data_IF_819186315961
#
_entry.id   IF_819186315961
#
_cell.length_a   1.000
_cell.length_b   1.000
_cell.length_c   1.000
_cell.angle_alpha   90.00
_cell.angle_beta   90.00
_cell.angle_gamma   90.00
#
_symmetry.space_group_name_H-M   'P 1'
#
loop_
_entity.id
_entity.type
_entity.pdbx_description
1 polymer ?
#
# COMPACT_ATOMS: atom_id res chain seq x y z
N UNK A 1 -6.20 -31.27 -61.00
CA UNK A 1 -4.94 -29.68 -60.76
C UNK A 1 -6.24 -28.88 -59.92
N UNK A 2 -6.06 -28.78 -58.67
CA UNK A 2 -5.66 -27.51 -58.11
C UNK A 2 -4.46 -27.71 -57.47
N UNK A 3 -3.48 -26.99 -57.05
CA UNK A 3 -2.97 -26.97 -56.18
C UNK A 3 -3.00 -26.60 -54.39
N UNK A 4 -2.78 -26.98 -53.65
CA UNK A 4 -2.71 -26.89 -52.24
C UNK A 4 -1.37 -26.48 -51.65
N UNK A 5 -1.36 -24.92 -51.60
CA UNK A 5 -0.32 -24.23 -50.92
C UNK A 5 -0.17 -24.62 -49.66
N UNK A 6 0.88 -25.24 -48.85
CA UNK A 6 1.25 -25.25 -47.70
C UNK A 6 2.52 -24.38 -47.44
N UNK A 7 2.01 -22.96 -46.81
CA UNK A 7 2.66 -22.75 -46.20
C UNK A 7 3.08 -22.64 -44.95
N UNK A 8 4.20 -22.67 -44.14
CA UNK A 8 3.84 -22.94 -42.94
C UNK A 8 3.56 -22.05 -41.68
N UNK A 9 3.03 -22.05 -40.69
CA UNK A 9 2.77 -20.51 -39.70
C UNK A 9 4.34 -20.14 -39.50
N UNK A 10 4.40 -18.35 -39.80
CA UNK A 10 5.63 -17.85 -39.24
C UNK A 10 5.31 -17.40 -38.05
N UNK A 11 5.92 -18.07 -36.96
CA UNK A 11 6.40 -17.75 -35.77
C UNK A 11 7.03 -16.89 -35.64
N UNK A 12 6.27 -15.13 -35.61
CA UNK A 12 6.90 -14.22 -34.99
C UNK A 12 7.09 -14.13 -33.59
N UNK A 13 8.52 -14.49 -33.13
CA UNK A 13 9.18 -14.47 -32.21
C UNK A 13 8.85 -12.74 -31.37
N UNK A 14 7.52 -13.38 -30.87
CA UNK A 14 7.93 -11.05 -30.06
C UNK A 14 8.72 -11.24 -29.06
N UNK A 15 9.99 -10.73 -29.31
CA UNK A 15 10.99 -9.99 -28.40
C UNK A 15 9.76 -9.11 -27.72
N UNK A 16 9.86 -9.76 -26.15
CA UNK A 16 9.29 -8.79 -25.21
C UNK A 16 9.97 -7.61 -25.43
N UNK A 17 9.12 -6.38 -25.35
CA UNK A 17 9.85 -4.80 -25.33
C UNK A 17 10.78 -5.18 -24.02
N UNK A 18 12.05 -3.69 -24.16
CA UNK A 18 12.98 -3.61 -22.81
C UNK A 18 12.30 -3.44 -21.77
N UNK A 19 12.22 -4.40 -20.90
CA UNK A 19 11.81 -3.80 -19.48
C UNK A 19 12.71 -2.45 -19.30
N UNK A 20 11.80 -1.35 -18.83
CA UNK A 20 12.33 0.15 -18.44
C UNK A 20 12.75 0.25 -17.29
N UNK A 21 14.15 -0.30 -16.88
CA UNK A 21 14.06 -0.72 -15.60
C UNK A 21 14.51 0.79 -15.13
N UNK A 22 13.81 1.10 -13.81
CA UNK A 22 13.80 2.16 -13.25
C UNK A 22 15.26 2.72 -12.75
N UNK A 23 16.41 2.85 -13.20
CA UNK A 23 17.43 2.77 -12.76
C UNK A 23 17.67 4.30 -11.97
N UNK A 24 17.85 4.04 -10.50
CA UNK A 24 18.28 5.16 -9.82
C UNK A 24 19.65 5.39 -9.76
N UNK A 25 19.60 6.60 -10.36
CA UNK A 25 21.04 6.85 -10.78
C UNK A 25 22.36 6.19 -11.68
N UNK A 26 22.40 6.95 -12.30
CA UNK A 26 23.87 5.90 -13.24
C UNK A 26 25.20 5.93 -12.74
N UNK A 27 25.55 6.63 -11.73
CA UNK A 27 26.48 7.37 -10.78
C UNK A 27 27.13 6.28 -10.21
N UNK A 28 26.24 5.21 -9.06
CA UNK A 28 26.58 4.31 -8.43
C UNK A 28 27.42 2.78 -8.71
N UNK A 29 28.36 2.52 -8.35
CA UNK A 29 28.90 1.56 -8.50
C UNK A 29 28.25 0.20 -8.28
N UNK A 30 28.67 -0.73 -9.43
CA UNK A 30 27.80 -2.02 -8.66
C UNK A 30 27.99 -2.73 -7.52
N UNK A 31 29.22 -2.67 -6.72
CA UNK A 31 29.22 -3.24 -5.40
C UNK A 31 28.78 -2.30 -4.45
N UNK A 32 27.76 -0.95 -4.91
CA UNK A 32 27.12 0.17 -4.03
C UNK A 32 26.01 -0.50 -4.32
N UNK A 33 25.23 -1.11 -5.27
CA UNK A 33 24.25 -1.27 -5.63
C UNK A 33 22.93 -2.49 -5.01
N UNK A 34 22.23 -2.59 -5.42
CA UNK A 34 21.28 -3.81 -4.90
C UNK A 34 20.44 -3.97 -5.68
N UNK A 35 20.20 -5.49 -6.44
CA UNK A 35 19.13 -5.14 -7.23
C UNK A 35 17.50 -6.04 -6.78
N UNK A 36 16.66 -5.49 -6.75
CA UNK A 36 15.65 -6.18 -6.89
C UNK A 36 15.35 -6.56 -7.55
N UNK A 37 14.65 -8.17 -8.08
CA UNK A 37 14.10 -8.61 -8.78
C UNK A 37 12.19 -8.58 -8.91
N UNK A 38 11.62 -7.73 -9.09
CA UNK A 38 9.98 -8.37 -8.70
C UNK A 38 9.42 -9.33 -9.10
N UNK A 39 8.18 -9.97 -9.08
CA UNK A 39 7.55 -11.34 -9.03
C UNK A 39 7.27 -10.92 -10.39
N UNK A 40 6.97 -10.20 -10.99
CA UNK A 40 6.88 -9.97 -12.34
C UNK A 40 8.17 -9.57 -13.48
N UNK A 41 9.02 -9.91 -12.78
CA UNK A 41 10.39 -10.00 -13.59
C UNK A 41 10.91 -8.37 -13.80
N UNK A 42 10.61 -7.62 -12.91
CA UNK A 42 11.38 -5.58 -13.38
C UNK A 42 12.47 -5.79 -12.60
N UNK A 43 13.28 -5.17 -13.07
CA UNK A 43 14.52 -5.38 -12.58
C UNK A 43 14.44 -3.47 -12.08
N UNK A 44 14.98 -3.55 -10.37
CA UNK A 44 14.95 -2.21 -9.49
C UNK A 44 16.07 -2.18 -8.66
N UNK A 45 17.20 -0.83 -9.16
CA UNK A 45 18.68 -1.01 -8.35
C UNK A 45 18.55 -0.16 -7.63
N UNK A 46 18.28 -0.24 -6.25
CA UNK A 46 18.65 0.93 -5.70
C UNK A 46 20.23 0.73 -4.81
N UNK A 47 20.48 1.62 -4.06
CA UNK A 47 21.42 1.56 -3.27
C UNK A 47 21.82 0.94 -2.13
N UNK A 48 22.66 0.04 -1.77
CA UNK A 48 22.35 -0.88 -0.47
C UNK A 48 22.27 -0.27 0.71
N UNK A 49 23.04 0.84 1.08
CA UNK A 49 23.24 1.56 2.27
C UNK A 49 20.89 1.61 2.68
N UNK A 50 20.55 2.18 1.67
CA UNK A 50 18.89 2.61 1.67
C UNK A 50 18.66 1.36 2.16
N UNK A 51 18.69 0.56 1.43
CA UNK A 51 17.63 -0.76 1.17
C UNK A 51 18.05 -1.16 2.94
N UNK A 52 19.22 -1.34 3.36
CA UNK A 52 20.13 -1.86 4.60
C UNK A 52 19.47 -1.29 5.64
N UNK A 53 19.16 0.14 5.54
CA UNK A 53 17.94 0.84 6.43
C UNK A 53 16.43 0.85 6.97
N UNK A 54 16.34 0.15 5.65
CA UNK A 54 14.78 -0.26 5.75
C UNK A 54 14.45 -1.10 6.30
N UNK A 55 15.14 -2.41 6.00
CA UNK A 55 15.61 -3.35 6.66
C UNK A 55 16.56 -4.31 6.73
N UNK A 56 17.08 -5.03 7.77
CA UNK A 56 18.18 -5.82 7.58
C UNK A 56 17.99 -7.32 6.72
N UNK A 57 16.47 -7.60 6.82
CA UNK A 57 15.77 -8.61 6.35
C UNK A 57 16.55 -8.51 5.04
N UNK A 58 16.55 -7.45 3.75
CA UNK A 58 16.85 -8.03 2.67
C UNK A 58 18.39 -8.07 2.11
N UNK A 59 19.40 -7.54 3.30
CA UNK A 59 20.78 -8.33 3.64
C UNK A 59 20.98 -9.27 3.28
N UNK A 60 20.38 -10.05 4.82
CA UNK A 60 19.84 -11.28 5.02
C UNK A 60 20.06 -12.70 4.09
N UNK A 61 18.44 -11.93 3.11
CA UNK A 61 17.80 -12.93 2.38
C UNK A 61 18.94 -12.78 0.79
N UNK A 62 19.93 -12.16 0.44
CA UNK A 62 21.15 -11.70 -0.23
C UNK A 62 22.56 -12.98 -0.59
N UNK A 63 22.50 -13.23 1.11
CA UNK A 63 23.57 -13.66 1.48
C UNK A 63 23.90 -15.20 1.02
N UNK A 64 22.62 -15.54 1.24
CA UNK A 64 22.47 -16.88 0.38
C UNK A 64 22.58 -17.15 -1.05
N UNK A 65 23.27 -16.15 -1.65
CA UNK A 65 23.15 -16.37 -2.93
C UNK A 65 24.68 -16.82 -3.24
N UNK A 66 24.73 -18.08 -3.98
CA UNK A 66 26.09 -18.28 -4.05
C UNK A 66 26.95 -17.63 -5.12
N UNK A 67 26.36 -16.77 -6.14
CA UNK A 67 27.19 -15.97 -7.03
C UNK A 67 27.97 -14.45 -6.63
N UNK A 68 27.68 -14.35 -5.21
CA UNK A 68 28.00 -13.15 -4.74
C UNK A 68 27.17 -11.63 -5.19
N UNK A 69 26.42 -12.16 -5.97
CA UNK A 69 25.54 -10.87 -6.49
C UNK A 69 24.45 -10.04 -5.11
N UNK A 70 25.19 -8.97 -4.90
CA UNK A 70 24.20 -8.53 -4.35
C UNK A 70 22.35 -8.52 -5.00
N UNK A 71 21.49 -9.35 -5.20
CA UNK A 71 20.71 -9.76 -5.80
C UNK A 71 19.36 -10.63 -5.27
N UNK A 72 18.02 -9.74 -4.80
CA UNK A 72 16.95 -10.26 -4.69
C UNK A 72 16.21 -10.73 -5.57
N UNK A 73 15.66 -11.76 -6.11
CA UNK A 73 14.26 -12.01 -6.38
C UNK A 73 13.08 -12.12 -5.93
N UNK A 74 12.05 -11.55 -6.11
CA UNK A 74 10.70 -12.31 -5.02
C UNK A 74 10.22 -12.85 -6.69
N UNK A 75 8.94 -13.55 -5.61
CA UNK A 75 8.15 -14.62 -5.88
C UNK A 75 6.96 -14.44 -5.98
N UNK A 76 6.01 -13.48 -4.68
CA UNK A 76 5.38 -13.75 -4.70
C UNK A 76 4.30 -12.79 -5.36
N UNK A 77 3.20 -12.74 -6.21
CA UNK A 77 2.83 -11.63 -7.53
C UNK A 77 1.57 -11.20 -6.51
N UNK A 78 1.11 -11.11 -5.44
CA UNK A 78 0.82 -10.44 -5.05
C UNK A 78 0.81 -9.28 -4.70
N UNK A 79 2.16 -9.25 -3.65
CA UNK A 79 2.73 -8.19 -3.03
C UNK A 79 3.93 -7.48 -3.20
N UNK A 80 4.79 -8.96 -4.03
CA UNK A 80 5.72 -8.28 -4.59
C UNK A 80 6.10 -8.38 -6.22
N UNK A 81 4.83 -7.59 -6.56
CA UNK A 81 5.15 -6.80 -7.91
C UNK A 81 5.70 -5.42 -7.98
N UNK A 82 6.37 -5.38 -9.38
CA UNK A 82 6.54 -4.20 -9.90
C UNK A 82 5.70 -2.85 -9.63
N UNK A 83 4.44 -2.69 -9.42
CA UNK A 83 3.54 -1.60 -8.95
C UNK A 83 4.04 -1.30 -6.81
N UNK A 84 4.07 -2.52 -6.21
CA UNK A 84 4.10 -2.11 -4.58
C UNK A 84 5.58 -1.80 -4.76
N UNK A 85 6.68 -2.61 -5.23
CA UNK A 85 7.95 -1.81 -5.34
C UNK A 85 8.51 -0.35 -5.52
N UNK A 86 7.60 -0.24 -6.68
CA UNK A 86 7.62 1.14 -6.97
C UNK A 86 7.57 2.24 -5.92
N UNK A 87 6.36 2.35 -5.21
CA UNK A 87 5.75 2.83 -3.80
C UNK A 87 6.92 2.41 -2.59
N UNK A 88 7.74 1.66 -2.60
CA UNK A 88 8.25 0.93 -1.34
C UNK A 88 10.15 1.88 -1.73
N UNK A 89 10.18 2.16 -2.70
CA UNK A 89 11.51 2.69 -3.65
C UNK A 89 11.47 4.28 -3.49
N UNK A 90 10.14 5.03 -3.84
CA UNK A 90 9.63 6.30 -3.30
C UNK A 90 9.44 6.28 -2.17
N UNK A 91 9.20 5.77 -1.01
CA UNK A 91 8.95 6.00 0.22
C UNK A 91 10.54 6.34 0.86
N UNK A 92 11.50 4.98 0.12
CA UNK A 92 12.87 4.79 0.54
C UNK A 92 13.68 5.65 0.43
N UNK A 93 13.80 6.45 -1.23
CA UNK A 93 14.27 7.28 -1.48
C UNK A 93 13.97 8.59 -1.56
N UNK A 94 12.73 8.98 -1.73
CA UNK A 94 11.78 10.48 -1.47
C UNK A 94 11.53 10.74 -0.59
N UNK A 95 11.67 9.79 0.75
CA UNK A 95 10.80 9.65 1.97
C UNK A 95 9.64 10.03 2.20
N UNK A 96 8.82 9.77 1.23
CA UNK A 96 7.37 10.17 0.89
C UNK A 96 6.34 9.70 -0.35
N UNK A 97 5.72 9.87 -0.74
CA UNK A 97 4.92 9.32 -1.89
C UNK A 97 4.20 10.89 -2.70
N UNK A 98 4.57 11.04 -4.00
CA UNK A 98 4.60 12.06 -4.63
C UNK A 98 2.71 12.03 -4.87
N UNK A 99 2.02 13.27 -5.08
CA UNK A 99 0.90 13.65 -5.12
C UNK A 99 0.18 12.69 -6.43
N UNK A 100 1.25 12.85 -7.19
CA UNK A 100 0.70 12.01 -8.32
C UNK A 100 0.70 10.54 -7.76
N UNK A 101 1.13 9.95 -6.95
CA UNK A 101 1.44 7.95 -6.94
C UNK A 101 -0.04 7.81 -5.90
N UNK A 102 -0.72 9.35 -5.02
CA UNK A 102 -1.71 9.05 -3.90
C UNK A 102 -3.17 9.39 -4.72
N UNK A 103 -2.91 9.91 -5.55
CA UNK A 103 -4.03 10.22 -6.69
C UNK A 103 -4.32 9.04 -7.48
N UNK A 104 -3.59 8.08 -8.00
CA UNK A 104 -3.55 6.95 -8.66
C UNK A 104 -3.68 5.53 -7.53
N UNK A 105 -3.79 6.42 -5.95
CA UNK A 105 -3.25 4.85 -4.99
C UNK A 105 -4.50 3.97 -5.02
N UNK A 106 -5.08 2.62 -5.31
CA UNK A 106 -5.95 1.60 -5.22
C UNK A 106 -6.01 1.35 -3.97
N UNK A 107 -7.06 0.64 -3.83
CA UNK A 107 -7.27 -0.78 -2.15
C UNK A 107 -5.94 -1.34 -2.38
N UNK A 108 -5.56 -2.32 -3.66
CA UNK A 108 -5.13 -3.18 -3.60
C UNK A 108 -3.49 -3.17 -3.71
N UNK A 109 -3.23 -1.62 -4.22
CA UNK A 109 -1.76 -1.29 -3.96
C UNK A 109 -1.43 -1.19 -2.84
N UNK A 110 -2.29 0.19 -2.10
CA UNK A 110 -2.20 0.49 -0.62
C UNK A 110 -2.05 -0.74 0.49
N UNK A 111 -2.70 -1.75 0.08
CA UNK A 111 -3.02 -2.68 1.14
C UNK A 111 -1.80 -3.94 0.90
N UNK A 112 -1.11 -3.83 -0.57
CA UNK A 112 -0.12 -4.79 -0.94
C UNK A 112 1.14 -4.15 -0.43
N UNK A 113 1.09 -2.87 0.04
CA UNK A 113 2.68 -2.41 0.15
C UNK A 113 2.40 -2.86 1.50
N UNK A 114 1.08 -2.69 2.33
CA UNK A 114 1.37 -3.22 3.88
C UNK A 114 1.89 -4.21 4.29
N UNK A 115 1.44 -5.51 2.81
CA UNK A 115 1.74 -6.58 3.49
C UNK A 115 3.21 -6.86 3.42
N UNK A 116 3.66 -5.59 2.27
CA UNK A 116 5.00 -6.09 1.98
C UNK A 116 6.34 -5.40 2.66
N UNK A 117 5.76 -4.50 3.93
CA UNK A 117 6.36 -3.45 4.33
C UNK A 117 6.36 -4.41 5.51
N UNK A 118 5.03 -5.41 5.87
CA UNK A 118 5.24 -6.27 6.90
C UNK A 118 5.84 -7.31 6.41
N UNK A 119 6.10 -8.41 5.38
CA UNK A 119 6.73 -9.17 5.02
C UNK A 119 8.41 -9.07 5.50
N UNK A 120 8.83 -7.74 4.78
CA UNK A 120 9.77 -7.55 5.20
C UNK A 120 10.40 -6.46 6.17
N UNK A 121 9.79 -6.56 7.04
CA UNK A 121 10.06 -6.32 8.30
C UNK A 121 10.54 -4.98 8.43
N UNK A 122 9.92 -3.75 8.11
CA UNK A 122 10.16 -2.20 7.15
C UNK A 122 9.30 -1.92 8.24
N UNK A 123 9.43 -1.31 9.87
CA UNK A 123 8.57 -0.72 10.64
C UNK A 123 8.64 0.50 10.41
N UNK A 124 9.65 1.44 9.93
CA UNK A 124 9.49 2.40 9.78
C UNK A 124 9.46 3.26 8.80
N UNK A 125 9.18 2.60 7.74
CA UNK A 125 8.97 2.55 6.37
C UNK A 125 7.26 2.45 6.36
N UNK A 126 6.79 1.08 6.96
CA UNK A 126 5.72 0.98 7.19
C UNK A 126 4.75 2.67 7.56
N UNK A 127 5.30 2.95 8.90
CA UNK A 127 4.49 4.12 10.01
C UNK A 127 5.14 5.14 8.55
N UNK A 128 5.71 5.52 8.02
CA UNK A 128 5.90 6.75 7.07
C UNK A 128 4.85 6.53 5.58
N UNK A 129 4.49 5.18 5.36
CA UNK A 129 3.60 5.29 4.28
C UNK A 129 2.23 5.24 4.66
N UNK A 130 1.98 5.42 5.98
CA UNK A 130 0.71 5.54 6.43
C UNK A 130 0.87 7.03 6.66
N UNK A 131 1.64 7.44 7.54
CA UNK A 131 1.50 8.84 7.62
C UNK A 131 1.29 9.88 6.29
N UNK A 132 2.08 9.22 4.82
CA UNK A 132 1.79 9.87 3.28
C UNK A 132 0.36 9.62 3.24
N UNK A 133 -0.48 8.03 3.18
CA UNK A 133 -1.76 7.99 2.75
C UNK A 133 -2.84 8.53 3.92
N UNK A 134 -2.27 9.01 5.12
CA UNK A 134 -3.22 9.96 5.81
C UNK A 134 -3.51 11.38 5.41
N UNK A 135 -2.08 11.84 4.83
CA UNK A 135 -2.42 12.98 4.49
C UNK A 135 -2.36 13.29 3.11
N UNK A 136 -2.40 12.64 2.00
CA UNK A 136 -3.08 12.04 0.71
C UNK A 136 -4.35 12.20 0.95
N UNK A 137 -5.51 11.39 2.09
CA UNK A 137 -6.69 11.23 2.47
C UNK A 137 -7.04 12.87 3.02
N UNK A 138 -6.52 13.46 4.03
CA UNK A 138 -6.58 14.97 4.23
C UNK A 138 -6.72 15.90 3.53
N UNK A 139 -6.01 15.77 2.68
CA UNK A 139 -6.08 16.39 1.20
C UNK A 139 -6.41 16.59 -0.14
N UNK A 140 -7.54 15.11 0.20
CA UNK A 140 -8.18 14.42 -0.88
C UNK A 140 -7.84 14.19 -2.05
N UNK A 141 -6.47 13.81 -2.06
CA UNK A 141 -5.27 13.02 -2.80
C UNK A 141 -6.00 11.17 -2.87
N UNK A 142 -6.09 10.70 -1.53
CA UNK A 142 -6.26 9.12 -1.43
C UNK A 142 -8.42 9.45 -0.81
N UNK A 143 -8.99 8.62 -0.88
CA UNK A 143 -10.24 7.95 -1.45
C UNK A 143 -10.14 7.43 0.36
N UNK A 144 -11.17 7.66 1.27
CA UNK A 144 -11.33 7.29 1.76
C UNK A 144 -11.26 5.45 2.17
N UNK A 145 -11.88 5.18 1.19
CA UNK A 145 -12.42 3.39 1.05
C UNK A 145 -10.64 3.36 0.87
N UNK A 146 -9.87 4.01 0.43
CA UNK A 146 -8.73 3.52 0.48
C UNK A 146 -7.68 2.85 1.57
N UNK A 147 -7.43 4.18 2.94
CA UNK A 147 -7.19 4.57 3.93
C UNK A 147 -8.06 3.67 4.65
N UNK A 148 -9.06 3.24 5.22
CA UNK A 148 -9.79 2.88 5.67
C UNK A 148 -9.01 1.23 5.50
N UNK A 149 -9.43 0.69 4.21
CA UNK A 149 -9.34 -0.67 3.91
C UNK A 149 -7.29 -0.82 4.33
N UNK A 150 -6.81 0.12 4.15
CA UNK A 150 -5.49 -0.05 4.69
C UNK A 150 -4.83 -0.31 5.71
N UNK A 151 -5.95 0.57 6.59
CA UNK A 151 -5.28 0.73 8.24
C UNK A 151 -5.91 -0.56 8.74
N UNK A 152 -7.36 -1.60 8.00
CA UNK A 152 -7.43 -3.12 8.61
C UNK A 152 -6.84 -3.88 8.50
N UNK A 153 -5.56 -3.98 7.30
CA UNK A 153 -5.07 -4.36 6.86
C UNK A 153 -3.72 -4.17 8.00
N UNK A 154 -3.47 -2.97 8.10
CA UNK A 154 -2.04 -2.95 9.10
C UNK A 154 -2.58 -2.96 10.74
N UNK A 155 -3.92 -3.47 10.93
CA UNK A 155 -4.36 -3.46 12.02
C UNK A 155 -4.26 -2.49 13.27
N UNK A 156 -4.42 -1.42 12.69
CA UNK A 156 -4.87 0.29 13.13
C UNK A 156 -5.96 0.16 13.92
N UNK A 157 -6.17 -0.29 14.75
CA UNK A 157 -7.36 0.35 15.15
C UNK A 157 -8.20 1.56 15.98
N UNK A 158 -7.20 2.25 16.28
CA UNK A 158 -7.08 3.75 16.40
C UNK A 158 -7.45 4.41 14.64
N UNK A 159 -6.45 4.41 13.60
CA UNK A 159 -7.06 5.17 12.62
C UNK A 159 -8.73 4.38 11.78
N UNK A 160 -9.10 3.23 11.90
CA UNK A 160 -9.77 2.67 11.95
C UNK A 160 -11.35 2.96 12.81
N UNK A 161 -10.92 2.98 13.46
CA UNK A 161 -11.88 3.90 15.09
C UNK A 161 -12.30 5.18 14.41
N UNK A 162 -11.35 5.66 13.96
CA UNK A 162 -11.40 7.66 13.67
C UNK A 162 -12.35 7.41 12.15
N UNK A 163 -12.03 7.05 11.27
CA UNK A 163 -12.87 6.76 9.98
C UNK A 163 -14.13 6.20 10.43
N UNK A 164 -14.62 5.16 11.73
CA UNK A 164 -15.70 5.10 11.61
C UNK A 164 -17.07 6.18 12.15
N UNK A 165 -15.93 6.87 13.48
CA UNK A 165 -17.07 7.70 13.85
C UNK A 165 -16.92 9.19 13.34
N UNK A 166 -15.69 9.64 12.12
CA UNK A 166 -15.48 10.93 11.84
C UNK A 166 -16.86 11.36 10.67
N UNK A 167 -17.83 12.13 11.25
CA UNK A 167 -19.01 12.86 10.18
C UNK A 167 -18.62 14.19 9.23
N UNK A 168 -17.59 13.88 8.90
CA UNK A 168 -16.90 15.21 7.88
C UNK A 168 -16.39 14.00 6.97
N UNK A 169 -15.94 13.07 7.57
CA UNK A 169 -14.86 12.18 6.55
C UNK A 169 -15.75 10.43 6.24
N UNK A 170 -17.34 10.25 6.68
CA UNK A 170 -17.94 9.25 6.37
C UNK A 170 -18.36 9.13 5.16
N UNK A 171 -17.74 10.12 4.27
CA UNK A 171 -17.99 10.31 2.57
C UNK A 171 -18.09 8.51 2.04
N UNK A 172 -17.29 7.53 2.44
CA UNK A 172 -16.84 6.18 2.41
C UNK A 172 -18.41 5.37 2.59
N UNK A 173 -19.15 5.72 3.90
CA UNK A 173 -20.23 4.75 4.44
C UNK A 173 -21.41 5.23 3.17
N UNK A 174 -21.40 6.67 2.38
CA UNK A 174 -22.14 7.31 1.33
C UNK A 174 -22.00 6.25 0.18
N UNK A 175 -20.83 5.91 -0.16
CA UNK A 175 -20.74 5.02 -1.36
C UNK A 175 -20.82 4.17 -1.22
N UNK A 176 -21.93 3.81 -1.85
CA UNK A 176 -22.40 2.48 -1.98
C UNK A 176 -23.84 2.02 -1.17
N UNK A 177 -24.33 2.74 -0.18
CA UNK A 177 -25.73 2.89 0.08
C UNK A 177 -26.99 3.07 -0.12
N UNK A 178 -28.03 2.90 -0.45
CA UNK A 178 -29.28 3.03 -0.49
C UNK A 178 -29.20 4.50 0.69
N UNK A 179 -29.66 5.59 -0.43
CA UNK A 179 -29.99 6.86 0.77
C UNK A 179 -31.01 6.66 2.16
N UNK A 180 -31.73 5.25 1.84
CA UNK A 180 -32.49 4.60 3.24
C UNK A 180 -31.33 4.78 4.61
N UNK A 181 -29.99 4.15 3.90
CA UNK A 181 -29.03 4.46 5.02
C UNK A 181 -28.92 5.48 5.87
N UNK A 182 -28.94 7.18 5.07
CA UNK A 182 -29.06 8.39 5.41
C UNK A 182 -29.63 8.69 6.56
N UNK A 183 -31.30 8.12 6.38
CA UNK A 183 -31.70 8.42 7.70
C UNK A 183 -31.04 7.76 9.34
N UNK A 184 -30.89 6.77 9.04
CA UNK A 184 -29.85 6.18 10.36
C UNK A 184 -29.14 6.92 10.79
N UNK A 185 -29.65 7.36 11.96
CA UNK A 185 -28.47 7.81 12.77
C UNK A 185 -27.57 6.89 13.50
N UNK A 186 -26.58 6.26 12.81
CA UNK A 186 -25.69 5.25 12.95
C UNK A 186 -24.73 5.94 14.35
N UNK A 187 -25.54 6.10 15.44
CA UNK A 187 -24.80 6.69 16.66
C UNK A 187 -24.09 5.21 17.07
N UNK A 188 -22.37 5.18 17.31
CA UNK A 188 -21.52 4.42 17.44
C UNK A 188 -22.16 2.86 17.51
N UNK A 189 -23.22 2.66 17.08
CA UNK A 189 -23.47 1.05 16.96
C UNK A 189 -23.07 0.29 16.01
N UNK A 190 -22.00 0.03 15.38
CA UNK A 190 -22.23 -0.81 14.03
C UNK A 190 -23.19 -1.63 13.77
N UNK A 191 -23.46 -3.03 14.95
CA UNK A 191 -24.71 -3.82 14.40
C UNK A 191 -25.64 -3.31 13.76
N UNK A 192 -25.99 -1.95 14.30
CA UNK A 192 -27.16 -1.30 13.40
C UNK A 192 -26.60 -1.30 11.96
N UNK A 193 -25.74 -1.50 11.49
CA UNK A 193 -25.36 -1.51 9.99
C UNK A 193 -26.06 -2.15 9.02
N UNK A 194 -26.53 -1.55 8.41
CA UNK A 194 -27.06 -2.65 7.01
C UNK A 194 -26.09 -3.88 6.48
N UNK A 195 -26.59 -4.85 6.35
CA UNK A 195 -25.89 -5.92 5.50
C UNK A 195 -25.26 -5.59 4.53
N UNK A 196 -25.58 -4.61 3.49
CA UNK A 196 -25.24 -4.48 2.49
C UNK A 196 -23.76 -3.32 2.85
N UNK A 197 -23.28 -3.12 3.88
CA UNK A 197 -22.19 -2.43 4.65
C UNK A 197 -21.41 -3.76 4.93
N UNK A 198 -21.55 -4.53 5.89
CA UNK A 198 -21.07 -5.09 6.09
C UNK A 198 -20.70 -6.08 4.98
N UNK A 199 -21.15 -6.50 3.68
CA UNK A 199 -20.43 -7.31 2.39
C UNK A 199 -19.99 -5.95 1.58
N UNK A 200 -19.32 -4.85 2.02
CA UNK A 200 -18.46 -4.24 1.06
C UNK A 200 -17.20 -4.48 2.22
N UNK A 201 -17.23 -4.46 3.45
CA UNK A 201 -15.70 -5.01 4.27
C UNK A 201 -15.89 -6.30 4.22
N UNK A 202 -14.80 -6.82 3.00
CA UNK A 202 -14.26 -8.48 3.37
C UNK A 202 -14.10 -9.19 4.67
N UNK A 203 -14.49 -9.97 4.86
CA UNK A 203 -15.00 -10.96 6.47
C UNK A 203 -13.67 -10.85 6.93
N UNK A 204 -12.43 -11.14 6.17
CA UNK A 204 -11.33 -11.04 6.75
C UNK A 204 -11.00 -9.83 7.75
N UNK A 205 -11.86 -8.38 7.75
CA UNK A 205 -11.18 -7.62 8.15
C UNK A 205 -12.40 -7.26 9.08
N UNK A 206 -13.58 -7.83 8.90
CA UNK A 206 -14.75 -7.56 9.71
C UNK A 206 -14.27 -7.56 11.53
N UNK A 207 -13.09 -8.37 11.63
CA UNK A 207 -12.76 -8.14 12.97
C UNK A 207 -11.99 -7.02 13.45
N UNK A 208 -11.10 -6.03 12.32
CA UNK A 208 -10.61 -5.41 12.44
C UNK A 208 -11.58 -3.94 13.38
N UNK A 209 -12.96 -4.09 12.50
CA UNK A 209 -14.06 -3.39 12.74
C UNK A 209 -14.31 -3.45 13.73
N UNK A 210 -14.80 -4.60 14.36
CA UNK A 210 -15.42 -5.11 15.59
C UNK A 210 -14.54 -5.00 17.04
N UNK A 211 -12.57 -4.82 16.37
CA UNK A 211 -11.75 -4.49 17.71
C UNK A 211 -12.16 -2.83 17.82
N UNK A 212 -11.90 -2.12 16.56
CA UNK A 212 -11.91 -0.73 16.12
C UNK A 212 -13.27 -0.35 17.32
N UNK A 213 -14.63 -0.78 17.56
CA UNK A 213 -15.73 -0.25 18.57
C UNK A 213 -15.63 -0.81 20.00
N UNK A 214 -14.71 -1.60 20.33
CA UNK A 214 -14.32 -1.99 21.18
C UNK A 214 -13.38 -1.00 21.94
N UNK A 215 -12.81 -0.31 21.25
CA UNK A 215 -11.74 0.52 21.47
C UNK A 215 -12.50 1.84 21.53
N UNK A 216 -13.14 2.33 20.45
CA UNK A 216 -13.82 3.59 20.82
C UNK A 216 -14.91 3.94 21.84
N UNK A 217 -15.60 2.94 22.38
CA UNK A 217 -16.44 2.69 23.69
C UNK A 217 -15.28 2.71 24.89
N UNK A 218 -14.36 2.42 24.92
CA UNK A 218 -13.72 2.76 26.04
C UNK A 218 -12.41 3.76 26.01
N UNK A 219 -12.31 4.44 25.15
CA UNK A 219 -10.96 5.46 24.68
C UNK A 219 -12.12 6.55 24.09
N UNK A 220 -13.31 7.46 24.40
CA UNK A 220 -13.46 8.19 23.78
C UNK A 220 -12.45 9.97 23.48
N UNK A 221 -11.75 10.06 24.19
CA UNK A 221 -10.83 10.45 24.43
C UNK A 221 -9.56 10.70 23.34
N UNK A 222 -9.06 9.31 23.70
CA UNK A 222 -7.65 9.27 22.71
C UNK A 222 -8.04 9.01 21.38
N UNK A 223 -9.04 8.60 20.91
CA UNK A 223 -9.19 9.08 19.52
C UNK A 223 -9.49 10.01 18.72
N UNK A 224 -10.01 11.43 19.40
CA UNK A 224 -9.85 12.75 19.51
C UNK A 224 -8.81 13.29 19.55
N UNK A 225 -8.08 12.98 20.77
CA UNK A 225 -6.56 13.20 21.18
C UNK A 225 -5.79 13.01 20.62
N UNK A 226 -5.34 11.62 19.69
CA UNK A 226 -4.67 11.30 19.04
C UNK A 226 -4.73 12.09 17.29
N UNK A 227 -6.03 12.00 17.12
CA UNK A 227 -6.19 12.72 15.68
C UNK A 227 -6.02 14.24 15.73
N UNK A 228 -5.80 14.59 17.02
CA UNK A 228 -5.43 16.07 17.54
C UNK A 228 -4.11 16.18 16.83
N UNK A 229 -2.94 15.28 17.67
CA UNK A 229 -1.41 14.98 17.50
C UNK A 229 -0.95 14.66 16.17
N UNK A 230 -1.71 14.33 15.56
CA UNK A 230 -1.58 14.02 14.04
C UNK A 230 -1.64 14.99 13.25
N UNK A 231 -3.19 16.04 13.62
CA UNK A 231 -3.15 17.07 13.14
C UNK A 231 -1.72 18.23 13.77
N UNK A 232 -1.81 18.44 15.21
CA UNK A 232 -0.68 19.16 15.06
C UNK A 232 0.71 19.03 14.60
N UNK A 233 0.89 17.47 14.51
CA UNK A 233 2.07 17.10 13.89
C UNK A 233 2.22 17.47 12.19
N UNK A 234 1.08 17.28 11.73
CA UNK A 234 1.32 18.03 10.19
C UNK A 234 1.16 19.17 9.88
N UNK A 235 0.62 20.45 11.13
CA UNK A 235 0.35 22.33 10.91
C UNK A 235 2.28 22.05 10.82
N UNK A 236 3.01 21.62 11.62
CA UNK A 236 4.39 22.06 12.04
C UNK A 236 4.98 21.58 10.36
N UNK A 237 4.65 20.70 9.82
CA UNK A 237 5.61 20.63 8.05
C UNK A 237 4.90 20.95 7.05
N UNK A 238 3.96 22.40 7.38
CA UNK A 238 3.76 23.45 6.12
C UNK A 238 4.47 24.69 6.65
N UNK A 239 5.75 24.81 5.83
CA UNK A 239 7.08 25.52 5.26
C UNK A 239 7.10 25.47 3.97
#
# INVERSE_FOLDING_TARGET
>A
MPTCSNHPPLYTISHPPPALSKVVSPLLSSEETFVLLSADRIPFRIPTLQLAQASPAFLTASSFTRTGKRQLRFSDSHIETSSILNLFIELLLDAGLSSRTLLRLSVATATGLVHFLNKWECPATLRLAFACIHQGYTTGAVKSWVIFMTACVAEDADIVASMLNDSQYGGWKREGLSKAADDLTLDIDVRGYPFEWWAMVPVRFQWAVGKAMTYGDKYPQSVRERGDVFRELLKATKV
#
